data_IF_017193383264
#
_entry.id   IF_017193383264
#
_cell.length_a   1.000
_cell.length_b   1.000
_cell.length_c   1.000
_cell.angle_alpha   90.00
_cell.angle_beta   90.00
_cell.angle_gamma   90.00
#
_symmetry.space_group_name_H-M   'P 1'
#
loop_
_entity.id
_entity.type
_entity.pdbx_description
1 polymer ?
#
# COMPACT_ATOMS: atom_id res chain seq x y z
N UNK A 1 5.04 11.31 -9.28
CA UNK A 1 5.13 10.35 -8.17
C UNK A 1 5.94 9.44 -7.65
N UNK A 2 6.03 7.95 -8.11
CA UNK A 2 7.48 7.66 -8.24
C UNK A 2 8.67 8.41 -8.35
N UNK A 3 9.13 9.07 -9.28
CA UNK A 3 10.14 10.02 -9.47
C UNK A 3 10.59 10.92 -7.92
N UNK A 4 9.36 11.78 -7.73
CA UNK A 4 9.39 12.80 -6.66
C UNK A 4 9.68 12.29 -5.72
N UNK A 5 9.58 10.78 -5.44
CA UNK A 5 9.52 10.28 -3.92
C UNK A 5 11.18 9.76 -4.11
N UNK A 6 11.83 9.17 -5.20
CA UNK A 6 12.58 9.06 -5.61
C UNK A 6 13.55 10.13 -5.30
N UNK A 7 13.37 11.42 -5.64
CA UNK A 7 14.41 12.59 -5.48
C UNK A 7 14.31 12.99 -3.90
N UNK A 8 13.12 12.38 -3.21
CA UNK A 8 13.15 12.92 -2.26
C UNK A 8 14.07 12.05 -0.33
N UNK A 9 14.37 10.90 -1.06
CA UNK A 9 14.76 10.26 -0.56
C UNK A 9 16.67 10.80 -0.20
N UNK A 10 16.91 10.82 0.97
CA UNK A 10 18.41 10.68 1.27
C UNK A 10 18.78 9.18 1.22
N UNK A 11 20.59 9.00 1.12
CA UNK A 11 21.03 7.83 1.73
C UNK A 11 21.65 8.09 3.04
N UNK A 12 21.17 9.27 3.43
CA UNK A 12 21.50 9.48 4.96
C UNK A 12 20.37 9.31 5.73
N UNK A 13 19.42 8.43 5.24
CA UNK A 13 17.87 8.43 5.83
C UNK A 13 18.49 7.71 7.09
N UNK A 14 17.67 8.17 8.45
CA UNK A 14 18.52 7.87 9.88
C UNK A 14 17.99 6.34 9.70
N UNK A 15 18.79 5.57 10.60
CA UNK A 15 18.63 4.12 10.63
C UNK A 15 16.71 4.05 11.61
N UNK A 16 16.67 4.58 11.97
CA UNK A 16 15.56 4.59 12.58
C UNK A 16 14.12 5.09 12.02
N UNK A 17 14.09 5.83 10.70
CA UNK A 17 13.48 5.50 9.46
C UNK A 17 13.05 4.52 9.04
N UNK A 18 14.69 4.21 8.73
CA UNK A 18 14.55 2.64 8.06
C UNK A 18 13.83 1.38 8.88
N UNK A 19 14.21 1.70 9.59
CA UNK A 19 13.68 0.13 11.11
C UNK A 19 11.98 0.20 10.55
N UNK A 20 11.60 1.56 11.03
CA UNK A 20 10.17 2.05 11.16
C UNK A 20 9.54 1.46 9.73
N UNK A 21 10.09 2.09 9.05
CA UNK A 21 9.00 2.39 7.80
C UNK A 21 9.35 0.79 7.10
N UNK A 22 10.71 0.41 7.10
CA UNK A 22 11.54 -0.96 6.21
C UNK A 22 10.20 -2.21 6.66
N UNK A 23 10.36 -1.96 8.09
CA UNK A 23 9.73 -3.41 8.87
C UNK A 23 8.25 -3.68 8.58
N UNK A 24 7.68 -2.05 8.24
CA UNK A 24 5.95 -2.02 8.22
C UNK A 24 5.67 -2.71 6.29
N UNK A 25 6.85 -1.74 5.54
CA UNK A 25 6.59 -2.65 3.99
C UNK A 25 6.63 -3.76 4.07
N UNK A 26 8.03 -3.99 4.83
CA UNK A 26 8.20 -5.58 4.48
C UNK A 26 7.64 -6.52 5.29
N UNK A 27 6.55 -6.48 6.20
CA UNK A 27 5.83 -6.94 7.22
C UNK A 27 4.59 -7.27 6.20
N UNK A 28 3.81 -5.89 5.09
CA UNK A 28 2.66 -5.96 4.61
C UNK A 28 3.01 -7.02 2.87
N UNK A 29 3.89 -7.05 2.52
CA UNK A 29 4.56 -7.52 1.32
C UNK A 29 4.61 -8.76 1.85
N UNK A 30 4.84 -9.29 3.10
CA UNK A 30 5.25 -10.40 3.59
C UNK A 30 3.97 -11.02 3.67
N UNK A 31 2.85 -10.44 4.26
CA UNK A 31 1.66 -10.95 4.88
C UNK A 31 1.17 -11.00 2.96
N UNK A 32 1.10 -10.35 2.11
CA UNK A 32 0.23 -10.03 0.75
C UNK A 32 0.48 -11.40 0.57
N UNK A 33 2.05 -11.49 0.22
CA UNK A 33 2.83 -12.70 -0.46
C UNK A 33 2.46 -14.35 0.39
N UNK A 34 2.27 -14.43 1.72
CA UNK A 34 1.43 -15.78 2.61
C UNK A 34 0.23 -15.71 2.39
N UNK A 35 -0.77 -14.60 2.09
CA UNK A 35 -2.24 -14.97 1.74
C UNK A 35 -2.45 -15.32 0.33
N UNK A 36 -1.38 -14.64 -0.96
CA UNK A 36 -1.71 -14.94 -1.81
C UNK A 36 -1.50 -15.94 -2.23
N UNK A 37 0.00 -16.93 -1.96
CA UNK A 37 0.66 -18.28 -1.91
C UNK A 37 -0.46 -19.11 -1.13
N UNK A 38 -1.52 -19.01 -0.19
CA UNK A 38 -2.05 -19.98 1.08
C UNK A 38 -3.58 -19.65 -0.39
N UNK A 39 -3.76 -18.73 -0.98
CA UNK A 39 -5.30 -18.56 -1.59
C UNK A 39 -4.86 -19.37 -2.92
N UNK A 40 -3.64 -19.02 -3.57
CA UNK A 40 -3.24 -19.98 -4.95
C UNK A 40 -3.23 -21.21 -4.94
N UNK A 41 -3.20 -21.84 -3.77
CA UNK A 41 -2.88 -23.63 -3.23
C UNK A 41 -4.50 -23.97 -2.69
N UNK A 42 -5.26 -23.01 -2.75
CA UNK A 42 -6.86 -23.56 -1.96
C UNK A 42 -7.63 -23.46 -3.07
N UNK A 43 -7.26 -22.51 -4.29
CA UNK A 43 -8.04 -22.19 -4.99
C UNK A 43 -8.00 -22.43 -6.97
N UNK A 44 -8.26 -23.93 -6.92
CA UNK A 44 -7.82 -24.16 -8.41
C UNK A 44 -8.03 -23.32 -9.66
N UNK A 45 -7.13 -22.85 -10.45
CA UNK A 45 -6.93 -21.72 -11.41
C UNK A 45 -7.16 -20.18 -10.82
N UNK A 46 -6.75 -19.88 -9.55
CA UNK A 46 -6.63 -19.12 -9.00
C UNK A 46 -7.55 -17.67 -9.31
N UNK A 47 -9.49 -18.34 -9.36
CA UNK A 47 -9.82 -17.40 -9.14
C UNK A 47 -11.50 -18.15 -8.85
N UNK A 48 -12.08 -17.70 -7.91
CA UNK A 48 -13.19 -18.10 -7.41
C UNK A 48 -14.41 -17.93 -9.02
N UNK A 49 -15.43 -18.73 -9.36
CA UNK A 49 -16.37 -18.48 -10.35
C UNK A 49 -17.50 -18.27 -10.37
N UNK A 50 -18.14 -19.31 -8.97
CA UNK A 50 -19.31 -19.13 -8.26
C UNK A 50 -19.47 -19.08 -6.84
N UNK A 51 -20.19 -18.52 -6.51
CA UNK A 51 -21.11 -18.73 -5.26
C UNK A 51 -20.55 -17.10 -4.93
N UNK A 52 -20.93 -16.87 -3.02
CA UNK A 52 -21.06 -15.53 -2.73
C UNK A 52 -19.54 -14.78 -3.02
N UNK A 53 -18.45 -16.14 -3.09
CA UNK A 53 -17.12 -15.23 -3.35
C UNK A 53 -16.54 -15.30 -5.17
N UNK A 54 -17.94 -15.06 -6.00
CA UNK A 54 -17.49 -15.22 -7.15
C UNK A 54 -16.85 -13.99 -7.62
N UNK A 55 -15.70 -14.05 -8.05
CA UNK A 55 -15.16 -12.76 -8.81
C UNK A 55 -13.63 -12.36 -7.55
N UNK A 56 -13.51 -13.39 -6.52
CA UNK A 56 -12.46 -13.05 -5.60
C UNK A 56 -11.35 -14.00 -6.12
N UNK A 57 -9.77 -13.49 -6.89
CA UNK A 57 -8.70 -13.79 -7.78
C UNK A 57 -7.55 -13.57 -6.84
N UNK A 58 -6.34 -14.46 -7.46
CA UNK A 58 -5.17 -13.76 -6.79
C UNK A 58 -4.81 -12.33 -7.37
N UNK A 59 -4.74 -12.15 -8.32
CA UNK A 59 -4.71 -10.95 -8.49
C UNK A 59 -5.64 -9.62 -7.69
N UNK A 60 -6.77 -9.76 -7.38
CA UNK A 60 -7.36 -9.43 -6.67
C UNK A 60 -7.16 -9.46 -4.89
N UNK A 61 -6.43 -10.17 -4.69
CA UNK A 61 -5.96 -10.44 -3.63
C UNK A 61 -4.50 -9.84 -3.15
N UNK A 62 -3.86 -9.69 -4.28
CA UNK A 62 -2.64 -9.26 -4.12
C UNK A 62 -2.67 -8.40 -4.68
N UNK A 63 -3.23 -7.40 -5.48
CA UNK A 63 -3.69 -5.86 -5.53
C UNK A 63 -4.46 -5.18 -4.38
N UNK A 64 -5.19 -5.77 -3.69
CA UNK A 64 -5.49 -5.43 -2.41
C UNK A 64 -4.58 -5.38 -1.87
N UNK A 65 -4.15 -6.07 -1.04
CA UNK A 65 -3.06 -6.21 0.44
C UNK A 65 -1.73 -5.93 -0.23
N UNK A 66 -1.11 -5.72 -1.12
CA UNK A 66 0.12 -5.76 -1.14
C UNK A 66 0.62 -3.70 -0.99
N UNK A 67 -0.34 -3.44 -1.04
CA UNK A 67 0.14 -1.71 -1.04
C UNK A 67 -0.53 -1.00 0.18
N UNK A 68 -0.15 0.18 0.48
CA UNK A 68 -0.63 1.18 1.37
C UNK A 68 -0.99 2.02 1.20
N UNK A 69 -2.02 2.82 0.95
CA UNK A 69 -2.24 4.72 0.90
C UNK A 69 -1.44 5.63 1.27
N UNK A 70 -0.08 5.75 0.90
CA UNK A 70 0.80 6.48 1.48
C UNK A 70 0.75 7.75 1.79
N UNK A 71 -0.57 8.16 0.70
CA UNK A 71 -1.37 9.86 1.03
C UNK A 71 -2.18 9.39 2.31
N UNK A 72 -2.73 8.71 2.53
CA UNK A 72 -3.57 8.66 3.58
C UNK A 72 -2.80 8.33 4.94
N UNK A 73 -1.62 7.38 5.05
CA UNK A 73 -0.86 7.23 6.47
C UNK A 73 -0.31 8.22 6.66
N UNK A 74 0.20 9.40 5.60
CA UNK A 74 0.98 10.30 5.87
C UNK A 74 0.36 11.20 6.26
N UNK A 75 -0.96 11.58 6.18
CA UNK A 75 -2.33 12.14 6.72
C UNK A 75 -2.38 11.89 8.05
N UNK A 76 -2.41 10.68 8.14
CA UNK A 76 -3.00 9.90 9.51
C UNK A 76 -1.56 10.06 10.25
N UNK A 77 -0.27 10.19 10.16
CA UNK A 77 0.68 10.27 11.12
C UNK A 77 1.27 11.60 11.22
N UNK A 78 1.23 12.41 10.00
CA UNK A 78 0.93 13.81 10.63
C UNK A 78 0.00 14.23 11.80
N UNK A 79 -1.32 13.74 11.75
CA UNK A 79 -1.47 14.40 12.84
C UNK A 79 -1.56 13.39 14.65
N UNK A 80 -1.51 12.16 14.03
CA UNK A 80 -1.09 11.06 15.55
C UNK A 80 0.74 10.23 15.63
N UNK A 81 1.14 10.27 14.62
CA UNK A 81 2.47 9.89 14.68
C UNK A 81 3.67 10.80 14.98
N UNK A 82 4.62 10.19 15.42
CA UNK A 82 6.23 11.09 14.94
C UNK A 82 6.19 11.65 13.99
N UNK A 83 7.38 12.40 14.06
CA UNK A 83 7.83 13.32 12.78
C UNK A 83 8.59 11.76 11.77
N UNK A 84 9.36 10.89 12.44
CA UNK A 84 9.86 9.79 11.59
C UNK A 84 8.99 8.58 10.91
N UNK A 85 7.71 8.73 11.89
CA UNK A 85 6.45 7.86 11.57
C UNK A 85 5.68 8.71 10.17
N UNK A 86 5.75 9.90 10.32
CA UNK A 86 5.18 10.45 9.18
C UNK A 86 6.10 10.58 7.72
N UNK A 87 7.41 10.51 8.12
CA UNK A 87 8.23 10.84 7.58
C UNK A 87 8.61 9.25 6.59
N UNK A 88 7.96 8.07 7.21
CA UNK A 88 7.97 6.72 6.32
C UNK A 88 7.18 6.34 5.12
N UNK A 89 6.56 7.32 4.88
CA UNK A 89 5.46 7.15 3.70
C UNK A 89 6.58 7.21 2.55
N UNK A 90 7.69 7.90 2.34
CA UNK A 90 8.55 7.88 1.20
C UNK A 90 9.03 6.40 0.79
N UNK A 91 9.20 5.84 2.00
CA UNK A 91 9.19 4.22 1.74
C UNK A 91 7.77 2.99 1.65
N UNK A 92 7.24 3.62 1.68
CA UNK A 92 5.80 2.90 1.68
C UNK A 92 5.29 3.42 0.04
N UNK A 93 5.71 4.68 -0.61
CA UNK A 93 5.62 5.27 -2.14
C UNK A 93 6.68 3.63 -2.81
N UNK A 94 7.23 3.08 -2.16
CA UNK A 94 7.99 2.23 -3.76
C UNK A 94 7.44 1.26 -3.65
N UNK A 95 6.11 0.52 -2.63
CA UNK A 95 5.54 -0.47 -3.04
C UNK A 95 4.21 0.00 -3.93
N UNK A 96 3.80 0.95 -4.21
CA UNK A 96 3.11 1.93 -4.83
C UNK A 96 3.66 1.46 -6.46
N UNK A 97 2.75 0.18 -7.24
CA UNK A 97 2.70 0.36 -8.69
C UNK A 97 2.40 -1.87 -8.76
N UNK A 98 2.79 -1.96 -10.14
CA UNK A 98 2.75 -3.31 -10.57
C UNK A 98 4.08 -4.39 -9.82
N UNK A 99 4.89 -3.45 -9.38
CA UNK A 99 6.37 -4.00 -9.34
C UNK A 99 6.05 -5.56 -8.02
N UNK A 100 5.68 -4.45 -7.17
CA UNK A 100 5.33 -6.17 -5.69
C UNK A 100 4.61 -6.89 -6.31
N UNK A 101 3.17 -6.62 -6.57
CA UNK A 101 2.11 -7.42 -7.56
C UNK A 101 2.96 -8.36 -8.18
N UNK A 102 3.56 -8.16 -8.84
CA UNK A 102 4.43 -8.99 -10.07
C UNK A 102 5.56 -9.84 -9.34
N UNK A 103 6.34 -9.32 -8.50
CA UNK A 103 7.29 -10.20 -7.24
C UNK A 103 6.41 -11.34 -6.74
N UNK A 104 4.98 -11.22 -6.16
CA UNK A 104 4.19 -11.84 -5.41
C UNK A 104 3.78 -12.94 -6.56
N UNK A 105 2.94 -12.16 -7.42
CA UNK A 105 2.45 -13.28 -8.43
C UNK A 105 3.55 -14.38 -8.68
N UNK A 106 4.57 -13.77 -9.33
CA UNK A 106 5.69 -14.11 -9.95
C UNK A 106 6.14 -15.81 -8.87
N UNK A 107 6.37 -15.49 -7.67
CA UNK A 107 7.14 -16.07 -6.41
C UNK A 107 5.77 -17.27 -6.43
N UNK A 108 5.11 -16.45 -6.45
CA UNK A 108 3.86 -18.01 -5.84
C UNK A 108 3.33 -18.89 -7.40
N UNK A 109 3.79 -18.84 -8.18
CA UNK A 109 3.80 -19.45 -9.38
C UNK A 109 2.59 -18.76 -10.77
N UNK A 110 1.95 -18.22 -9.87
CA UNK A 110 0.28 -17.53 -10.74
C UNK A 110 0.40 -16.79 -12.09
N UNK A 111 1.83 -16.25 -12.61
CA UNK A 111 2.47 -15.57 -13.83
C UNK A 111 3.80 -15.67 -14.01
N UNK A 112 4.45 -15.43 -15.10
CA UNK A 112 5.82 -14.87 -15.28
C UNK A 112 6.12 -13.81 -16.25
N UNK A 113 6.64 -13.26 -15.82
CA UNK A 113 7.11 -11.94 -16.40
C UNK A 113 8.42 -11.60 -16.75
N UNK A 114 8.32 -11.14 -17.78
CA UNK A 114 9.80 -10.33 -18.62
C UNK A 114 10.41 -9.58 -17.54
N UNK A 115 11.65 -9.67 -17.59
CA UNK A 115 12.09 -8.77 -16.61
C UNK A 115 12.44 -6.91 -16.94
N UNK A 116 12.17 -7.11 -18.27
CA UNK A 116 11.86 -6.09 -18.83
C UNK A 116 10.94 -4.99 -18.11
N UNK A 117 9.53 -5.78 -17.70
CA UNK A 117 8.89 -5.05 -17.28
C UNK A 117 9.10 -4.61 -15.67
N UNK A 118 9.82 -5.50 -15.26
CA UNK A 118 10.41 -4.79 -13.38
C UNK A 118 11.42 -4.25 -13.76
N UNK A 119 12.24 -4.03 -14.36
CA UNK A 119 13.07 -2.56 -14.94
C UNK A 119 12.50 -1.26 -15.00
N UNK A 120 11.44 -1.36 -15.71
CA UNK A 120 9.94 -0.29 -16.21
C UNK A 120 9.82 0.21 -15.10
N UNK A 121 9.08 -0.66 -14.16
CA UNK A 121 8.58 0.10 -12.92
C UNK A 121 9.41 0.36 -11.87
N UNK A 122 10.85 -0.20 -12.05
CA UNK A 122 11.62 0.06 -11.13
C UNK A 122 12.59 1.60 -10.90
N UNK A 123 12.51 1.55 -12.50
CA UNK A 123 13.85 2.93 -13.19
C UNK A 123 13.38 4.78 -12.68
N UNK A 124 11.88 4.80 -12.75
CA UNK A 124 11.93 6.22 -12.24
C UNK A 124 12.05 6.61 -10.93
N UNK A 125 11.76 5.63 -9.92
CA UNK A 125 12.24 5.50 -8.94
C UNK A 125 13.84 6.11 -8.43
N UNK A 126 14.51 5.04 -9.27
CA UNK A 126 16.16 5.25 -8.96
C UNK A 126 16.49 6.49 -9.39
N UNK A 127 16.30 6.54 -11.01
CA UNK A 127 16.26 7.59 -11.49
C UNK A 127 16.40 9.07 -10.85
N UNK A 128 15.32 9.53 -9.68
CA UNK A 128 14.56 10.19 -8.98
C UNK A 128 15.70 10.03 -7.75
N UNK A 129 15.96 8.93 -7.22
CA UNK A 129 17.02 8.54 -5.93
C UNK A 129 18.14 9.10 -6.81
N UNK A 130 18.84 8.62 -7.63
CA UNK A 130 20.17 9.02 -8.11
C UNK A 130 20.13 10.72 -8.03
N UNK A 131 19.34 10.98 -8.70
CA UNK A 131 19.46 12.69 -9.07
C UNK A 131 19.53 13.47 -8.12
N UNK A 132 18.12 13.15 -6.93
CA UNK A 132 18.24 14.11 -5.87
C UNK A 132 19.54 13.77 -4.69
N UNK A 133 20.50 12.61 -4.83
CA UNK A 133 21.41 12.45 -3.97
C UNK A 133 22.86 12.97 -4.77
N UNK A 134 22.74 13.33 -6.21
CA UNK A 134 23.84 13.94 -6.23
C UNK A 134 23.46 15.22 -6.44
N UNK A 135 22.70 16.13 -6.65
CA UNK A 135 22.26 17.17 -6.57
C UNK A 135 20.85 17.91 -5.48
N UNK A 136 21.55 18.91 -4.48
CA UNK A 136 21.44 18.89 -2.98
C UNK A 136 19.90 20.11 -3.37
N UNK A 137 20.13 20.82 -4.38
CA UNK A 137 19.49 21.80 -4.60
C UNK A 137 18.07 21.49 -5.33
N UNK A 138 18.31 20.52 -6.12
CA UNK A 138 17.01 19.57 -7.32
C UNK A 138 16.58 18.30 -6.05
N UNK A 139 17.17 17.75 -5.03
CA UNK A 139 16.21 17.46 -3.86
C UNK A 139 15.88 18.19 -3.04
N UNK A 140 15.96 19.17 -2.90
CA UNK A 140 15.35 20.20 -1.74
C UNK A 140 14.22 20.74 -2.90
N UNK A 141 13.96 21.02 -3.92
CA UNK A 141 12.82 21.09 -5.20
C UNK A 141 11.83 20.68 -4.88
N UNK A 142 12.47 19.33 -5.57
CA UNK A 142 11.70 18.12 -5.37
C UNK A 142 10.99 17.61 -3.93
N UNK A 143 11.74 17.92 -3.16
CA UNK A 143 10.96 17.34 -1.72
C UNK A 143 9.77 18.24 -1.19
N UNK A 144 10.11 19.56 -1.32
CA UNK A 144 9.21 20.91 -1.49
C UNK A 144 7.81 20.37 -2.27
N UNK A 145 8.14 19.97 -3.55
CA UNK A 145 6.67 19.58 -4.29
C UNK A 145 6.19 18.49 -3.85
N UNK A 146 7.06 17.29 -3.16
CA UNK A 146 6.15 15.84 -2.14
C UNK A 146 5.28 16.69 -1.65
N UNK A 147 5.33 17.79 -0.37
CA UNK A 147 4.27 18.43 0.52
C UNK A 147 3.19 18.61 -0.56
N UNK A 148 3.27 19.59 -1.49
CA UNK A 148 1.91 20.08 -2.51
C UNK A 148 1.42 19.02 -3.33
N UNK A 149 2.13 18.01 -3.05
CA UNK A 149 1.62 17.01 -3.98
C UNK A 149 0.41 15.92 -3.30
N UNK A 150 0.47 16.19 -1.69
CA UNK A 150 -0.38 15.52 -1.06
C UNK A 150 -1.94 15.71 -0.88
N UNK A 151 -2.21 16.88 -0.69
CA UNK A 151 -3.48 17.10 -1.58
C UNK A 151 -3.99 17.07 -2.56
N UNK A 152 -3.25 17.05 -3.56
CA UNK A 152 -3.98 16.71 -5.15
C UNK A 152 -3.61 15.24 -5.37
N UNK A 153 -3.04 14.39 -4.59
CA UNK A 153 -2.93 13.26 -4.73
C UNK A 153 -4.57 12.67 -3.61
N UNK A 154 -4.71 13.30 -2.33
CA UNK A 154 -5.87 13.04 -1.69
C UNK A 154 -7.51 13.61 -2.68
N UNK A 155 -7.15 14.58 -3.34
CA UNK A 155 -8.31 14.98 -4.54
C UNK A 155 -8.49 14.71 -5.69
N UNK A 156 -7.15 13.80 -5.85
CA UNK A 156 -7.62 12.97 -7.29
C UNK A 156 -7.70 11.27 -7.04
N UNK A 157 -7.23 11.01 -6.12
CA UNK A 157 -7.80 9.78 -5.12
C UNK A 157 -9.79 9.66 -5.05
N UNK A 158 -9.68 10.44 -4.54
CA UNK A 158 -11.32 10.98 -3.95
C UNK A 158 -12.25 10.98 -5.19
N UNK A 159 -11.66 11.92 -6.03
CA UNK A 159 -12.49 11.99 -7.60
C UNK A 159 -12.52 11.27 -8.36
N UNK A 160 -11.75 9.99 -8.45
CA UNK A 160 -10.84 8.72 -9.27
C UNK A 160 -12.16 7.17 -7.85
N UNK A 161 -12.39 7.63 -6.81
CA UNK A 161 -13.59 6.85 -6.28
C UNK A 161 -15.00 7.05 -7.04
N UNK A 162 -15.35 6.07 -7.51
CA UNK A 162 -16.58 5.79 -8.59
C UNK A 162 -17.23 4.75 -6.76
N UNK A 163 -18.52 5.47 -6.23
CA UNK A 163 -19.35 4.48 -5.01
C UNK A 163 -20.07 3.72 -5.66
N UNK A 164 -20.15 4.06 -6.91
CA UNK A 164 -21.36 2.91 -7.66
C UNK A 164 -20.44 1.60 -7.55
N UNK A 165 -18.99 0.91 -7.50
CA UNK A 165 -18.25 -0.06 -7.08
C UNK A 165 -18.43 -0.85 -6.06
N UNK A 166 -18.95 0.04 -4.74
CA UNK A 166 -20.19 -0.90 -3.52
C UNK A 166 -21.09 -1.99 -3.97
N UNK A 167 -21.70 -0.94 -5.02
CA UNK A 167 -23.34 -1.47 -5.27
C UNK A 167 -23.33 -2.20 -6.62
N UNK A 168 -21.82 -2.42 -7.37
CA UNK A 168 -21.54 -3.50 -8.25
C UNK A 168 -20.85 -5.02 -7.42
N UNK A 169 -19.82 -4.80 -6.62
CA UNK A 169 -19.10 -5.31 -5.72
C UNK A 169 -20.13 -6.19 -4.50
N UNK A 170 -21.40 -5.36 -4.31
CA UNK A 170 -22.05 -5.96 -3.00
C UNK A 170 -20.85 -6.03 -2.00
N UNK A 171 -21.52 -7.15 -1.23
CA UNK A 171 -20.68 -7.51 0.43
C UNK A 171 -19.70 -7.76 -0.12
N UNK A 172 -19.08 -8.98 -0.92
CA UNK A 172 -17.96 -9.16 -1.60
C UNK A 172 -16.54 -8.27 -1.19
N UNK A 173 -16.81 -7.01 -1.75
CA UNK A 173 -15.90 -5.76 -2.00
C UNK A 173 -15.87 -5.57 -0.52
N UNK A 174 -17.07 -4.93 -0.04
CA UNK A 174 -16.80 -4.78 1.63
C UNK A 174 -15.92 -5.54 2.69
N UNK A 175 -16.36 -6.68 2.58
CA UNK A 175 -15.58 -8.08 3.29
C UNK A 175 -14.42 -8.20 2.91
N UNK A 176 -13.86 -7.73 1.54
CA UNK A 176 -12.33 -7.59 1.22
C UNK A 176 -12.21 -6.66 1.98
N UNK A 177 -12.42 -5.56 1.66
CA UNK A 177 -11.94 -4.23 2.33
C UNK A 177 -11.74 -4.72 3.98
N UNK A 178 -12.62 -5.38 4.87
CA UNK A 178 -11.89 -5.18 6.33
C UNK A 178 -11.75 -6.54 6.23
N UNK A 179 -11.22 -7.24 5.45
CA UNK A 179 -10.37 -8.55 5.87
C UNK A 179 -8.84 -8.07 5.28
N UNK A 180 -8.68 -6.90 4.53
CA UNK A 180 -7.72 -6.46 4.23
C UNK A 180 -7.11 -5.60 5.73
N UNK A 181 -7.98 -4.87 6.30
CA UNK A 181 -7.63 -4.26 7.32
C UNK A 181 -7.34 -5.21 8.69
N UNK A 182 -7.84 -6.10 8.32
CA UNK A 182 -7.58 -7.28 9.41
C UNK A 182 -6.43 -8.38 9.53
N UNK A 183 -5.96 -8.63 8.11
CA UNK A 183 -5.10 -9.26 8.09
C UNK A 183 -3.69 -8.93 7.56
N UNK A 184 -3.96 -7.73 7.14
CA UNK A 184 -2.41 -6.50 7.13
C UNK A 184 -2.12 -6.06 8.43
N UNK A 185 -3.36 -5.34 8.70
CA UNK A 185 -3.48 -4.65 9.96
C UNK A 185 -2.74 -5.59 11.47
N UNK A 186 -3.35 -6.49 11.52
CA UNK A 186 -2.84 -6.95 12.75
C UNK A 186 -1.79 -7.43 12.65
N UNK A 187 -0.86 -8.07 11.88
CA UNK A 187 0.39 -8.10 11.55
C UNK A 187 1.59 -6.71 11.68
N UNK A 188 0.95 -5.60 11.36
CA UNK A 188 1.39 -4.66 11.21
C UNK A 188 1.74 -3.68 12.59
N UNK A 189 0.36 -3.46 13.15
CA UNK A 189 0.44 -3.41 14.25
C UNK A 189 1.55 -4.12 15.38
N UNK A 190 1.67 -5.54 15.33
CA UNK A 190 2.59 -5.72 15.72
C UNK A 190 4.11 -5.68 15.33
N UNK A 191 3.86 -5.65 14.03
CA UNK A 191 5.67 -5.17 13.83
C UNK A 191 6.08 -3.52 13.93
N UNK A 192 4.61 -2.95 14.05
CA UNK A 192 5.26 -1.16 14.47
C UNK A 192 5.14 -1.42 16.06
N UNK A 193 5.10 -1.96 17.23
CA UNK A 193 5.00 -2.59 18.13
C UNK A 193 6.67 -3.22 18.72
N UNK A 194 6.44 -4.06 18.02
CA UNK A 194 8.07 -4.53 18.55
C UNK A 194 9.39 -4.43 17.73
N UNK A 195 9.03 -4.40 16.29
CA UNK A 195 10.90 -3.98 15.79
C UNK A 195 10.54 -2.65 15.35
N UNK A 196 9.88 -1.47 15.20
CA UNK A 196 9.63 -0.03 14.52
C UNK A 196 9.39 0.47 16.01
N UNK A 197 8.81 0.21 17.48
CA UNK A 197 9.31 0.47 18.39
C UNK A 197 8.21 2.13 18.33
N UNK A 198 7.12 1.70 17.98
CA UNK A 198 5.97 2.74 17.76
C UNK A 198 4.92 2.09 19.25
N UNK A 199 3.89 2.39 18.90
CA UNK A 199 2.45 2.16 19.97
C UNK A 199 0.91 1.05 18.98
N UNK A 200 2.01 0.88 17.88
CA UNK A 200 1.11 0.04 17.03
C UNK A 200 -0.04 0.92 15.97
N UNK A 201 0.28 2.12 16.06
CA UNK A 201 -0.92 3.20 15.59
C UNK A 201 -0.27 3.06 14.18
N UNK A 202 0.81 3.51 13.97
CA UNK A 202 1.69 3.45 12.58
C UNK A 202 1.42 2.29 11.38
N UNK A 203 1.21 0.95 12.51
CA UNK A 203 1.22 -0.03 12.08
C UNK A 203 -0.65 0.00 11.24
N UNK A 204 -1.42 0.19 11.98
CA UNK A 204 -3.24 0.31 11.75
C UNK A 204 -2.87 1.18 10.75
N UNK A 205 -2.48 2.19 10.84
CA UNK A 205 -2.62 3.60 9.88
C UNK A 205 -1.88 2.87 8.11
N UNK A 206 -1.18 2.01 8.52
CA UNK A 206 -0.64 0.88 7.06
C UNK A 206 -1.38 0.00 6.58
N UNK A 207 -2.35 -0.21 7.08
CA UNK A 207 -3.32 -1.36 6.89
C UNK A 207 -4.40 -1.16 5.50
N UNK A 208 -4.15 -0.01 4.76
CA UNK A 208 -4.86 0.52 3.83
C UNK A 208 -4.29 -0.06 2.16
N UNK A 209 -5.47 -0.20 1.47
CA UNK A 209 -5.33 -0.18 0.25
C UNK A 209 -4.90 0.93 -0.16
N UNK A 210 -3.94 1.07 -1.18
CA UNK A 210 -3.43 2.41 -1.99
C UNK A 210 -4.81 2.17 -2.79
N UNK A 211 -4.79 3.72 -3.44
CA UNK A 211 -5.94 4.43 -4.61
C UNK A 211 -5.29 3.61 -5.78
N UNK A 212 -3.60 3.63 -5.74
CA UNK A 212 -3.17 2.99 -7.44
C UNK A 212 -3.47 2.17 -7.50
N UNK A 213 -3.60 1.05 -6.57
CA UNK A 213 -3.57 -0.66 -6.29
C UNK A 213 -5.14 -0.33 -7.77
N UNK A 214 -5.82 0.23 -7.78
CA UNK A 214 -7.17 0.42 -8.80
C UNK A 214 -7.07 -0.16 -10.27
N UNK A 215 -5.87 0.29 -10.97
CA UNK A 215 -5.08 0.62 -11.94
C UNK A 215 -4.15 -1.19 -11.78
N UNK A 216 -3.55 -1.83 -10.85
CA UNK A 216 -2.88 -2.69 -11.13
C UNK A 216 -3.50 -3.92 -11.75
N UNK A 217 -4.88 -4.42 -11.58
CA UNK A 217 -5.10 -5.65 -12.06
C UNK A 217 -5.32 -5.59 -13.69
N UNK A 218 -5.67 -4.28 -14.29
CA UNK A 218 -5.55 -3.97 -15.73
C UNK A 218 -4.14 -3.82 -16.03
N UNK A 219 -2.86 -3.06 -15.53
CA UNK A 219 -1.51 -3.18 -16.09
C UNK A 219 -1.37 -4.34 -16.03
N UNK A 220 -1.28 -5.41 -14.89
CA UNK A 220 -0.84 -6.39 -14.59
C UNK A 220 -1.25 -7.75 -15.92
N UNK A 221 -3.03 -7.61 -16.51
CA UNK A 221 -3.55 -8.37 -17.28
C UNK A 221 -2.50 -7.96 -18.62
N UNK A 222 -2.51 -6.59 -18.89
CA UNK A 222 -1.94 -6.21 -19.99
C UNK A 222 -0.40 -7.03 -19.97
N UNK A 223 0.57 -7.60 -18.81
CA UNK A 223 1.40 -8.50 -19.50
C UNK A 223 1.68 -9.72 -18.70
N UNK A 224 0.59 -10.18 -18.69
CA UNK A 224 0.25 -10.95 -18.21
C UNK A 224 -1.12 -11.77 -18.83
N UNK A 225 -1.52 -11.77 -19.60
CA UNK A 225 -2.93 -11.96 -20.55
C UNK A 225 -3.61 -12.93 -19.77
N UNK A 226 -3.20 -14.32 -19.15
CA UNK A 226 -4.25 -15.00 -18.52
C UNK A 226 -4.81 -14.49 -17.33
N UNK A 227 -4.51 -13.25 -16.92
CA UNK A 227 -5.82 -12.20 -15.91
C UNK A 227 -6.82 -11.58 -16.88
N UNK A 228 -6.26 -11.32 -18.14
CA UNK A 228 -7.73 -10.53 -18.44
C UNK A 228 -9.20 -10.92 -18.23
N UNK A 229 -9.34 -12.58 -18.33
CA UNK A 229 -10.85 -12.55 -17.92
C UNK A 229 -10.97 -11.72 -16.67
N UNK A 230 -10.39 -12.08 -15.44
CA UNK A 230 -10.93 -11.74 -14.09
C UNK A 230 -10.13 -9.99 -14.07
N UNK A 231 -9.84 -8.76 -14.75
CA UNK A 231 -9.04 -8.01 -14.50
C UNK A 231 -10.30 -6.85 -14.07
N UNK A 232 -11.26 -6.71 -15.00
CA UNK A 232 -12.10 -6.03 -14.54
C UNK A 232 -13.10 -6.31 -13.51
N UNK A 233 -13.26 -7.42 -12.95
CA UNK A 233 -13.76 -7.79 -11.41
C UNK A 233 -12.85 -7.45 -10.30
N UNK A 234 -11.78 -8.12 -10.75
CA UNK A 234 -10.39 -7.69 -9.71
C UNK A 234 -10.26 -6.10 -9.50
N UNK A 235 -10.60 -5.65 -10.77
CA UNK A 235 -10.17 -3.44 -10.60
C UNK A 235 -11.37 -3.35 -9.53
N UNK A 236 -12.65 -4.45 -9.81
CA UNK A 236 -14.04 -3.58 -8.90
C UNK A 236 -13.89 -3.61 -7.52
N UNK A 237 -13.42 -4.68 -7.06
CA UNK A 237 -13.02 -5.39 -6.17
C UNK A 237 -12.41 -4.49 -5.04
N UNK A 238 -10.87 -4.50 -6.02
CA UNK A 238 -9.49 -3.58 -5.37
C UNK A 238 -10.50 -2.05 -5.03
N UNK A 239 -11.57 -1.43 -6.29
CA UNK A 239 -12.01 -0.20 -5.90
C UNK A 239 -12.84 0.26 -4.64
N UNK A 240 -13.43 -1.08 -4.20
CA UNK A 240 -14.71 -0.94 -3.12
C UNK A 240 -13.43 -1.03 -2.04
N UNK A 241 -12.68 -1.95 -2.32
CA UNK A 241 -11.73 -1.90 -0.90
C UNK A 241 -10.78 -0.57 -0.29
N UNK A 242 -10.33 -0.10 -1.43
CA UNK A 242 -9.92 0.84 -1.40
C UNK A 242 -11.09 2.31 -1.06
N UNK A 243 -12.09 1.97 -0.90
CA UNK A 243 -13.27 2.38 -0.30
C UNK A 243 -13.41 2.76 1.20
N UNK A 244 -13.62 1.41 1.26
CA UNK A 244 -13.80 0.66 2.65
C UNK A 244 -12.98 0.84 3.81
N UNK A 245 -11.37 0.76 3.14
CA UNK A 245 -9.95 1.18 3.84
C UNK A 245 -10.01 2.45 4.01
N UNK A 246 -10.11 3.39 2.87
CA UNK A 246 -9.72 4.71 3.18
C UNK A 246 -10.83 5.28 4.53
N UNK A 247 -11.75 5.04 4.57
CA UNK A 247 -12.96 5.31 5.75
C UNK A 247 -12.41 4.72 7.23
N UNK A 248 -12.17 3.47 7.09
CA UNK A 248 -11.86 3.18 8.39
C UNK A 248 -11.07 3.22 9.08
N UNK A 249 -9.67 2.74 8.35
CA UNK A 249 -8.26 3.13 8.81
C UNK A 249 -8.39 4.39 9.09
N UNK A 250 -8.58 5.39 9.23
CA UNK A 250 -8.06 6.95 9.59
C UNK A 250 -9.14 6.73 11.20
N UNK A 251 -10.47 6.11 11.13
CA UNK A 251 -11.23 5.91 12.49
C UNK A 251 -10.72 5.22 13.37
N UNK A 252 -9.73 3.92 12.90
CA UNK A 252 -9.24 2.57 13.62
C UNK A 252 -8.20 3.59 14.18
N UNK A 253 -7.39 4.16 13.66
CA UNK A 253 -6.08 4.87 13.75
C UNK A 253 -6.41 5.78 15.03
N UNK A 254 -7.61 6.35 14.70
CA UNK A 254 -7.89 7.89 15.84
C UNK A 254 -8.24 7.14 16.88
N UNK A 255 -8.96 6.24 17.21
CA UNK A 255 -9.74 5.05 17.96
C UNK A 255 -8.51 4.47 18.95
N UNK A 256 -7.55 3.80 18.02
CA UNK A 256 -6.29 3.10 18.80
C UNK A 256 -5.34 4.47 19.21
N UNK A 257 -5.75 5.11 18.86
CA UNK A 257 -4.67 6.50 19.42
C UNK A 257 -4.93 6.83 20.75
N UNK A 258 -6.48 7.31 21.05
CA UNK A 258 -7.15 8.08 21.90
C UNK A 258 -6.92 6.53 23.24
N UNK A 259 -7.20 5.52 22.63
CA UNK A 259 -6.63 4.48 23.50
C UNK A 259 -5.56 3.86 24.27
N UNK A 260 -4.39 3.93 23.39
CA UNK A 260 -3.13 3.54 23.57
C UNK A 260 -1.83 4.57 22.85
N UNK A 261 -2.50 5.61 22.45
CA UNK A 261 -1.57 6.92 22.16
C UNK A 261 -0.90 7.56 23.43
N UNK A 262 -1.40 7.02 24.60
CA UNK A 262 -0.84 7.53 25.82
C UNK A 262 0.67 7.09 26.30
N UNK A 263 1.29 6.91 25.62
CA UNK A 263 2.79 6.37 26.04
C UNK A 263 3.66 7.24 25.56
N UNK A 264 4.35 8.25 26.30
CA UNK A 264 5.34 8.96 25.84
C UNK A 264 4.88 10.80 25.44
N UNK A 265 4.16 11.26 26.49
CA UNK A 265 4.23 12.64 26.58
C UNK A 265 5.48 12.61 27.25
N UNK A 266 6.96 12.60 27.08
CA UNK A 266 8.07 12.97 27.39
C UNK A 266 7.81 14.93 27.75
N UNK A 267 8.60 14.93 29.01
CA UNK A 267 8.65 16.36 29.68
C UNK A 267 9.38 16.71 28.81
N UNK A 268 8.96 17.83 28.32
CA UNK A 268 9.81 19.23 28.47
C UNK A 268 8.98 20.29 29.41
N UNK A 269 9.68 20.50 30.41
CA UNK A 269 10.07 21.37 31.61
C UNK A 269 11.25 21.87 31.23
#
# INVERSE_FOLDING_TARGET
MVFLYGASVSFSATPTILRKSGTLVLTKILVAWLVTLAFSKIVPGGSIETGVFAGLSVLAIVSCMDMTNGGLYAAVMQQYGSKEESGAFVLMSLESGPLVSMLILGSVGAASFPLNHFIGAVLPFLIGLILGNLDPDFKEFFTKATGVMIPFFGFALGNAIDLSNIFKTGLLGILLGLAVIVITGIPLIFADKFIGGGNGGAGLAAASSAGAAVANPVIIAKMAPQFAPVAAQATALVATTVIVTSILVPILTSLWYKRFGKVKAIQEA
#
